data_IF_853428745170
#
_entry.id   IF_853428745170
#
_cell.length_a   1.000
_cell.length_b   1.000
_cell.length_c   1.000
_cell.angle_alpha   90.00
_cell.angle_beta   90.00
_cell.angle_gamma   90.00
#
_symmetry.space_group_name_H-M   'P 1'
#
loop_
_entity.id
_entity.type
_entity.pdbx_description
1 polymer ?
#
# COMPACT_ATOMS: atom_id res chain seq x y z
N UNK A 1 56.46 -52.06 -2.73
CA UNK A 1 55.99 -50.42 -2.87
C UNK A 1 54.31 -50.45 -3.59
N UNK A 2 53.56 -50.61 -2.30
CA UNK A 2 52.37 -51.10 -2.22
C UNK A 2 51.33 -49.15 -2.29
N UNK A 3 50.69 -48.94 -3.24
CA UNK A 3 49.85 -47.71 -3.51
C UNK A 3 48.35 -47.59 -2.66
N UNK A 4 48.33 -47.97 -1.45
CA UNK A 4 46.82 -47.67 -1.35
C UNK A 4 45.96 -46.39 -1.64
N UNK A 5 45.12 -46.82 -2.60
CA UNK A 5 43.99 -45.87 -3.02
C UNK A 5 42.58 -45.68 -1.99
N UNK A 6 42.75 -45.21 -1.34
CA UNK A 6 41.58 -44.57 -0.47
C UNK A 6 40.80 -44.12 -1.30
N UNK A 7 39.53 -44.55 -1.76
CA UNK A 7 37.84 -43.99 -2.54
C UNK A 7 37.77 -43.47 -1.57
N UNK A 8 36.85 -42.03 -0.68
CA UNK A 8 35.92 -42.07 -0.14
C UNK A 8 35.13 -41.37 -1.04
N UNK A 9 34.13 -42.13 -0.82
CA UNK A 9 32.75 -42.32 -0.65
C UNK A 9 32.43 -41.08 -0.01
N UNK A 10 31.88 -39.66 -0.36
CA UNK A 10 31.19 -39.08 0.31
C UNK A 10 29.83 -38.90 -0.69
N UNK A 11 28.99 -39.27 0.08
CA UNK A 11 27.75 -38.88 0.44
C UNK A 11 26.91 -37.75 0.59
N UNK A 12 27.10 -37.01 -0.59
CA UNK A 12 25.76 -36.06 -1.26
C UNK A 12 24.43 -36.34 -0.81
N UNK A 13 24.20 -36.03 0.50
CA UNK A 13 22.64 -35.89 1.29
C UNK A 13 22.19 -34.08 0.83
N UNK A 14 21.72 -35.02 -0.68
CA UNK A 14 20.77 -33.70 -1.31
C UNK A 14 19.81 -33.39 -0.15
N UNK A 15 19.61 -32.28 0.87
CA UNK A 15 18.76 -32.05 0.84
C UNK A 15 18.04 -30.79 0.17
N UNK A 16 17.11 -31.73 -0.36
CA UNK A 16 15.63 -30.69 -0.83
C UNK A 16 15.50 -29.82 0.01
N UNK A 17 16.10 -28.62 0.27
CA UNK A 17 15.29 -27.49 1.17
C UNK A 17 14.62 -27.05 -0.72
N UNK A 18 13.29 -27.82 -0.67
CA UNK A 18 11.64 -26.78 -0.85
C UNK A 18 11.77 -25.65 0.20
N UNK A 19 12.72 -24.40 -0.23
CA UNK A 19 12.26 -23.45 -0.11
C UNK A 19 11.25 -22.31 -0.27
N UNK A 20 9.53 -23.31 0.21
CA UNK A 20 8.65 -22.82 0.24
C UNK A 20 8.35 -21.14 0.87
N UNK A 21 8.94 -20.07 -0.16
CA UNK A 21 8.50 -18.88 0.74
C UNK A 21 7.36 -18.73 0.83
N UNK A 22 6.85 -18.93 1.82
CA UNK A 22 5.23 -18.48 2.70
C UNK A 22 5.75 -17.47 3.07
N UNK A 23 6.11 -16.25 2.73
CA UNK A 23 5.84 -15.27 3.32
C UNK A 23 4.49 -14.56 3.01
N UNK A 24 3.73 -14.43 4.51
CA UNK A 24 2.83 -13.43 4.35
C UNK A 24 0.84 -13.80 3.69
N UNK A 25 0.76 -14.76 5.02
CA UNK A 25 -0.53 -14.86 4.77
C UNK A 25 -0.76 -14.74 6.52
N UNK A 26 -1.66 -14.00 6.95
CA UNK A 26 -2.26 -13.03 7.71
C UNK A 26 -3.48 -13.42 7.85
N UNK A 27 -4.11 -14.45 7.39
CA UNK A 27 -5.05 -15.42 8.78
C UNK A 27 -6.36 -14.43 8.42
N UNK A 28 -7.83 -14.55 7.61
CA UNK A 28 -8.91 -14.53 7.98
C UNK A 28 -9.97 -14.95 7.06
N UNK A 29 -9.92 -15.97 7.15
CA UNK A 29 -10.42 -17.10 6.16
C UNK A 29 -12.26 -16.46 6.32
N UNK A 30 -12.53 -16.13 6.72
CA UNK A 30 -14.09 -15.54 6.52
C UNK A 30 -13.87 -14.37 5.41
N UNK A 31 -14.02 -14.87 4.43
CA UNK A 31 -14.94 -13.74 3.63
C UNK A 31 -16.00 -13.49 4.07
N UNK A 32 -16.46 -11.98 3.90
CA UNK A 32 -17.86 -11.66 4.31
C UNK A 32 -19.07 -12.22 3.53
N UNK A 33 -20.36 -13.13 4.05
CA UNK A 33 -21.16 -13.64 3.94
C UNK A 33 -22.09 -13.16 2.48
N UNK A 34 -22.18 -11.69 2.87
CA UNK A 34 -23.04 -11.31 2.05
C UNK A 34 -22.34 -10.46 0.73
N UNK A 35 -23.28 -11.38 -0.31
CA UNK A 35 -22.95 -10.64 -2.02
C UNK A 35 -22.40 -9.62 -2.46
N UNK A 36 -21.12 -9.49 -2.75
CA UNK A 36 -20.97 -8.68 -3.14
C UNK A 36 -20.85 -8.00 -4.38
N UNK A 37 -20.98 -6.91 -5.21
CA UNK A 37 -19.63 -6.16 -4.82
C UNK A 37 -20.16 -4.73 -3.34
N UNK A 38 -19.51 -4.28 -3.07
CA UNK A 38 -19.63 -3.44 -2.20
C UNK A 38 -20.29 -2.03 -2.98
N UNK A 39 -21.27 -2.50 -3.91
CA UNK A 39 -22.06 -1.87 -4.27
C UNK A 39 -22.85 -0.44 -3.32
N UNK A 40 -22.91 -0.44 -2.18
CA UNK A 40 -23.64 0.01 -0.97
C UNK A 40 -23.04 1.79 -1.45
N UNK A 41 -24.18 2.65 -1.11
CA UNK A 41 -24.51 3.99 -1.80
C UNK A 41 -23.06 4.59 -1.24
N UNK A 42 -22.69 5.52 -2.38
CA UNK A 42 -21.04 6.51 -2.49
C UNK A 42 -21.55 7.65 -1.65
N UNK A 43 -22.25 7.78 -0.23
CA UNK A 43 -22.89 8.40 0.84
C UNK A 43 -21.40 8.59 1.62
N UNK A 44 -20.27 7.75 1.80
CA UNK A 44 -19.15 7.92 2.70
C UNK A 44 -18.28 8.79 1.99
N UNK A 45 -17.97 9.66 2.49
CA UNK A 45 -16.90 10.85 2.41
C UNK A 45 -15.09 9.95 2.12
N UNK A 46 -15.09 10.41 0.76
CA UNK A 46 -13.23 9.71 0.91
C UNK A 46 -12.79 10.44 1.34
N UNK A 47 -11.71 9.27 2.15
CA UNK A 47 -10.60 9.36 3.38
C UNK A 47 -9.43 10.69 3.08
N UNK A 48 -9.59 12.05 3.99
CA UNK A 48 -8.62 12.83 4.21
C UNK A 48 -7.05 11.97 4.28
N UNK A 49 -7.45 11.40 5.54
CA UNK A 49 -6.04 10.65 5.74
C UNK A 49 -5.95 9.37 5.81
N UNK A 50 -4.60 8.29 5.74
CA UNK A 50 -4.48 7.03 4.93
C UNK A 50 -3.38 6.88 6.67
N UNK A 51 -3.05 5.37 6.59
CA UNK A 51 -1.77 4.84 7.60
C UNK A 51 -1.14 3.60 6.75
N UNK A 52 0.29 4.27 7.43
CA UNK A 52 1.12 2.70 6.08
C UNK A 52 2.24 2.47 7.33
N UNK A 53 2.02 1.19 7.84
CA UNK A 53 3.48 0.45 8.30
C UNK A 53 4.31 0.41 7.04
N UNK A 54 5.69 0.79 7.84
CA UNK A 54 6.79 0.22 6.81
C UNK A 54 7.56 0.28 8.18
N UNK A 55 9.11 -0.74 7.67
CA UNK A 55 9.90 -1.07 8.46
C UNK A 55 11.28 -0.24 8.22
N UNK A 56 11.41 1.03 7.67
CA UNK A 56 12.04 2.24 6.90
C UNK A 56 11.84 3.54 7.91
N UNK A 57 12.80 3.91 8.55
CA UNK A 57 12.57 4.85 9.31
C UNK A 57 12.32 6.44 8.33
N UNK A 58 11.98 7.17 9.16
CA UNK A 58 11.11 8.66 8.24
C UNK A 58 12.52 9.13 7.47
N UNK A 59 13.41 9.36 7.92
CA UNK A 59 15.02 9.65 7.05
C UNK A 59 15.20 9.48 5.63
N UNK A 60 14.84 7.93 6.19
CA UNK A 60 15.28 6.88 4.70
C UNK A 60 13.95 7.38 3.45
N UNK A 61 12.75 7.32 3.86
CA UNK A 61 11.74 7.81 2.97
C UNK A 61 11.33 9.09 2.69
N UNK A 62 12.00 9.92 3.35
CA UNK A 62 12.28 11.09 3.28
C UNK A 62 13.38 11.22 2.27
N UNK A 63 14.22 11.06 2.15
CA UNK A 63 15.63 10.62 1.38
C UNK A 63 15.16 9.71 -0.41
N UNK A 64 14.56 8.98 -0.26
CA UNK A 64 13.69 8.64 -1.21
C UNK A 64 12.42 9.74 -2.00
N UNK A 65 12.29 10.83 -1.14
CA UNK A 65 11.07 11.70 -1.78
C UNK A 65 9.70 11.80 -1.26
N UNK A 66 9.95 9.80 -0.27
CA UNK A 66 8.77 9.51 -0.39
C UNK A 66 8.58 7.97 -0.57
N UNK A 67 7.39 6.97 -1.24
CA UNK A 67 7.33 5.72 -1.14
C UNK A 67 6.93 5.48 -3.10
N UNK A 68 8.01 5.11 -3.79
CA UNK A 68 8.07 4.83 -5.01
C UNK A 68 7.47 3.34 -5.00
N UNK A 69 6.92 2.54 -5.97
CA UNK A 69 6.32 1.25 -6.28
C UNK A 69 7.40 0.91 -6.24
N UNK A 70 7.22 -0.61 -5.58
CA UNK A 70 8.92 -1.50 -6.08
C UNK A 70 8.21 -2.32 -7.53
N UNK A 71 8.78 -1.44 -8.43
CA UNK A 71 8.38 -1.84 -10.14
C UNK A 71 9.79 -2.33 -10.79
N UNK A 72 9.80 -3.39 -11.25
CA UNK A 72 10.81 -2.99 -12.32
C UNK A 72 10.97 -2.45 -13.65
N UNK A 73 12.14 -2.39 -13.98
CA UNK A 73 12.61 -1.51 -14.91
C UNK A 73 11.59 -1.47 -15.67
N UNK A 74 11.56 -2.18 -16.44
CA UNK A 74 10.49 -2.57 -17.45
C UNK A 74 8.97 -3.71 -16.78
N UNK A 75 7.97 -2.39 -17.14
CA UNK A 75 7.16 -3.31 -16.47
C UNK A 75 5.68 -3.57 -17.58
N UNK A 76 5.17 -4.93 -16.88
CA UNK A 76 4.09 -5.67 -17.64
C UNK A 76 3.09 -5.30 -17.59
N UNK A 77 2.12 -5.71 -18.56
CA UNK A 77 0.59 -5.01 -18.51
C UNK A 77 0.18 -5.31 -17.28
N UNK A 78 0.72 -6.47 -16.32
CA UNK A 78 -0.33 -6.93 -15.12
C UNK A 78 0.15 -5.66 -14.06
N UNK A 79 1.17 -4.76 -14.51
CA UNK A 79 2.17 -3.87 -13.21
C UNK A 79 0.76 -3.18 -12.96
N UNK A 80 -0.17 -2.43 -14.10
CA UNK A 80 -0.94 -1.67 -13.78
C UNK A 80 -2.30 -1.96 -13.64
N UNK A 81 -2.44 -3.67 -12.93
CA UNK A 81 -3.76 -4.11 -12.07
C UNK A 81 -3.75 -4.29 -10.67
N UNK A 82 -4.90 -3.90 -10.24
CA UNK A 82 -4.93 -4.01 -8.94
C UNK A 82 -5.08 -5.33 -8.19
N UNK A 83 -5.38 -6.14 -9.25
CA UNK A 83 -5.29 -7.66 -8.60
C UNK A 83 -4.09 -8.48 -8.71
N UNK A 84 -3.15 -7.96 -9.77
CA UNK A 84 -1.89 -8.03 -9.65
C UNK A 84 -1.18 -7.69 -8.75
N UNK A 85 -1.49 -6.40 -8.05
CA UNK A 85 -1.02 -5.62 -6.61
C UNK A 85 -1.12 -6.17 -5.41
N UNK A 86 -2.09 -6.43 -5.28
CA UNK A 86 -3.13 -7.25 -4.00
C UNK A 86 -2.37 -8.83 -3.87
N UNK A 87 -2.25 -9.48 -5.37
CA UNK A 87 -1.46 -10.75 -5.08
C UNK A 87 0.00 -11.04 -4.76
N UNK A 88 0.29 -9.51 -4.90
CA UNK A 88 1.93 -9.88 -4.30
C UNK A 88 2.58 -10.21 -5.16
N UNK A 89 2.61 -10.39 -6.38
CA UNK A 89 3.45 -11.39 -7.48
C UNK A 89 4.55 -10.89 -7.49
N UNK A 90 5.83 -11.71 -7.28
CA UNK A 90 7.09 -11.56 -6.84
C UNK A 90 7.82 -12.60 -8.09
N UNK A 91 8.75 -11.29 -8.86
CA UNK A 91 9.45 -11.84 -10.03
C UNK A 91 10.75 -12.47 -9.01
N UNK A 92 11.54 -12.94 -9.98
CA UNK A 92 12.90 -13.53 -10.03
C UNK A 92 13.46 -12.61 -8.85
N UNK A 93 14.40 -12.82 -8.28
CA UNK A 93 15.18 -11.70 -7.27
C UNK A 93 14.00 -10.99 -6.29
N UNK A 94 12.80 -11.94 -6.16
CA UNK A 94 11.98 -10.78 -4.81
C UNK A 94 11.66 -9.31 -5.06
N UNK A 95 11.43 -9.17 -6.70
CA UNK A 95 10.99 -8.10 -7.42
C UNK A 95 9.41 -7.64 -7.26
N UNK A 96 8.62 -6.91 -7.06
CA UNK A 96 7.20 -6.60 -7.04
C UNK A 96 7.06 -6.42 -8.70
N UNK A 97 5.92 -6.88 -9.85
CA UNK A 97 5.91 -5.64 -10.84
C UNK A 97 4.20 -5.27 -10.42
N UNK A 98 4.66 -3.67 -9.94
CA UNK A 98 3.37 -3.13 -9.48
C UNK A 98 3.29 -1.65 -9.46
N UNK A 99 2.46 -0.78 -9.63
CA UNK A 99 2.60 0.83 -10.01
C UNK A 99 2.25 1.54 -8.93
N UNK A 100 1.60 0.96 -7.91
CA UNK A 100 0.81 1.15 -6.56
C UNK A 100 1.93 0.96 -5.22
N UNK A 101 1.52 1.74 -4.34
CA UNK A 101 1.74 1.50 -3.11
C UNK A 101 0.94 1.43 -1.98
N UNK A 102 0.92 0.15 -1.05
CA UNK A 102 -0.57 0.24 0.08
C UNK A 102 -0.36 0.89 0.74
N UNK A 103 -1.77 1.64 1.27
CA UNK A 103 -1.97 2.31 3.05
C UNK A 103 -3.25 2.12 2.86
N UNK A 104 -3.89 2.04 3.77
CA UNK A 104 -5.34 1.47 4.83
C UNK A 104 -5.63 2.76 5.45
N UNK A 105 -6.89 2.57 5.55
CA UNK A 105 -8.07 3.59 6.27
C UNK A 105 -7.83 3.05 7.85
N UNK A 106 -6.89 1.87 8.31
CA UNK A 106 -7.13 1.37 9.87
C UNK A 106 -5.53 1.68 9.92
N UNK A 107 -5.06 2.30 11.46
CA UNK A 107 -4.41 2.27 12.33
C UNK A 107 -3.96 0.83 12.77
N UNK A 108 -5.31 0.22 13.17
CA UNK A 108 -4.51 -1.52 13.32
C UNK A 108 -3.92 -1.72 12.06
N UNK A 109 -4.39 -2.00 11.08
CA UNK A 109 -4.17 -2.66 10.02
C UNK A 109 -2.54 -2.22 9.93
N UNK A 110 -1.99 -1.03 10.06
CA UNK A 110 -1.01 -0.79 9.76
C UNK A 110 -0.03 -0.50 10.81
N UNK A 111 -0.27 -0.79 11.80
CA UNK A 111 0.62 -1.02 13.58
C UNK A 111 0.96 -2.62 12.78
N UNK A 112 0.26 -3.45 13.08
CA UNK A 112 0.23 -4.84 12.53
C UNK A 112 1.45 -5.00 11.09
N UNK A 113 1.25 -4.00 9.96
CA UNK A 113 2.41 -4.45 8.94
C UNK A 113 3.29 -3.95 9.52
N UNK A 114 3.70 -2.64 10.39
CA UNK A 114 4.82 -1.56 10.77
C UNK A 114 5.37 -3.68 11.36
N UNK A 115 4.52 -4.09 12.46
CA UNK A 115 5.31 -4.98 13.08
C UNK A 115 5.57 -6.43 12.20
N UNK A 116 5.06 -6.69 11.04
CA UNK A 116 5.95 -7.33 10.36
C UNK A 116 6.78 -7.25 9.51
N UNK A 117 6.63 -6.04 9.29
CA UNK A 117 8.37 -5.79 8.47
C UNK A 117 9.44 -5.50 9.55
N UNK A 118 8.96 -5.75 10.90
CA UNK A 118 9.97 -5.67 12.06
C UNK A 118 11.30 -6.18 11.50
N UNK A 119 11.89 -6.26 10.85
CA UNK A 119 13.41 -7.23 10.23
C UNK A 119 14.52 -6.82 11.18
N UNK A 120 15.06 -8.19 12.22
CA UNK A 120 16.02 -8.15 12.96
C UNK A 120 15.90 -6.61 14.11
N UNK A 121 14.56 -6.79 14.81
CA UNK A 121 14.32 -5.77 15.84
C UNK A 121 14.33 -4.15 15.71
N UNK A 122 14.62 -4.20 14.59
CA UNK A 122 14.92 -2.70 13.68
C UNK A 122 13.28 -2.13 14.23
N UNK A 123 13.14 -0.46 14.53
CA UNK A 123 12.29 0.55 15.03
C UNK A 123 11.37 0.15 13.31
N UNK A 124 10.15 0.17 13.74
CA UNK A 124 9.02 0.24 12.77
C UNK A 124 7.81 1.45 12.71
N UNK A 125 7.19 1.59 12.05
CA UNK A 125 6.79 3.18 12.28
C UNK A 125 5.56 2.81 11.33
N UNK A 126 4.05 3.46 11.78
CA UNK A 126 3.20 4.02 11.21
C UNK A 126 3.02 5.20 10.81
N UNK A 127 2.98 5.34 9.57
CA UNK A 127 3.02 7.10 8.90
C UNK A 127 1.68 7.47 8.95
N UNK A 128 1.18 8.84 9.27
CA UNK A 128 -0.20 9.37 9.09
C UNK A 128 -0.02 9.95 7.62
N UNK A 129 -0.48 9.59 6.36
CA UNK A 129 -0.56 10.07 5.48
C UNK A 129 -1.83 10.99 4.88
N UNK A 130 -1.68 12.49 4.01
CA UNK A 130 -2.69 13.10 3.87
C UNK A 130 -2.97 12.37 2.43
N UNK A 131 -4.28 12.15 1.99
CA UNK A 131 -4.84 11.11 0.69
C UNK A 131 -4.72 11.99 -0.31
N UNK A 132 -4.45 11.65 -1.34
CA UNK A 132 -4.47 12.15 -3.01
C UNK A 132 -5.21 11.82 -3.48
N UNK A 133 -5.63 11.91 -5.31
CA UNK A 133 -6.84 11.30 -5.74
C UNK A 133 -6.36 10.28 -6.59
N UNK A 134 -5.44 9.70 -6.68
CA UNK A 134 -4.18 8.64 -7.42
C UNK A 134 -4.44 7.58 -5.89
N UNK A 135 -5.08 7.76 -5.02
CA UNK A 135 -5.24 6.92 -3.73
C UNK A 135 -6.44 6.26 -4.37
N UNK A 136 -6.47 4.98 -4.61
CA UNK A 136 -7.56 3.88 -4.84
C UNK A 136 -8.00 3.05 -4.02
N UNK A 137 -9.41 3.14 -3.93
CA UNK A 137 -10.61 2.09 -2.85
C UNK A 137 -9.98 0.59 -3.67
N UNK A 138 -9.24 -0.31 -3.13
CA UNK A 138 -8.49 -1.14 -3.83
C UNK A 138 -10.34 -2.91 -3.59
N UNK A 139 -10.61 -2.76 -2.64
CA UNK A 139 -12.09 -3.54 -2.27
C UNK A 139 -12.73 -3.65 -3.24
N UNK A 140 -13.16 -2.23 -3.45
CA UNK A 140 -14.46 -1.93 -4.22
C UNK A 140 -13.68 -2.05 -5.82
N UNK A 141 -12.73 -1.56 -6.28
CA UNK A 141 -12.19 -1.76 -7.35
C UNK A 141 -12.41 -3.47 -8.01
N UNK A 142 -12.29 -4.19 -6.83
CA UNK A 142 -11.58 -5.54 -7.22
C UNK A 142 -13.02 -6.42 -7.20
N UNK A 143 -13.79 -5.86 -6.18
CA UNK A 143 -15.58 -6.31 -6.36
C UNK A 143 -15.20 -7.26 -5.18
N UNK A 144 -15.60 -8.77 -5.95
CA UNK A 144 -15.98 -9.98 -5.10
C UNK A 144 -14.22 -10.90 -5.53
N UNK A 145 -13.06 -10.08 -6.23
CA UNK A 145 -11.43 -11.16 -6.35
C UNK A 145 -10.62 -10.49 -5.29
N UNK A 146 -11.73 -9.32 -4.33
CA UNK A 146 -10.20 -8.94 -3.43
C UNK A 146 -10.08 -10.31 -2.35
N UNK A 147 -9.39 -10.40 -2.14
CA UNK A 147 -8.62 -11.50 -0.89
C UNK A 147 -8.15 -11.26 0.33
N UNK A 148 -8.25 -9.32 0.27
CA UNK A 148 -7.98 -9.23 1.43
C UNK A 148 -8.70 -8.17 2.13
N UNK A 149 -9.79 -8.07 2.05
CA UNK A 149 -10.95 -7.05 2.43
C UNK A 149 -11.05 -6.58 4.21
N UNK A 150 -10.48 -6.74 4.75
CA UNK A 150 -10.40 -6.48 5.53
C UNK A 150 -9.16 -5.63 5.97
N UNK A 151 -7.86 -5.71 5.22
CA UNK A 151 -7.03 -4.46 5.14
C UNK A 151 -7.04 -3.04 4.79
N UNK A 152 -8.48 -3.16 3.97
CA UNK A 152 -9.07 -1.51 4.26
C UNK A 152 -8.00 -1.26 2.89
N UNK A 153 -7.80 -1.75 2.41
CA UNK A 153 -6.64 -1.29 1.63
C UNK A 153 -6.80 0.42 0.06
N UNK A 154 -5.99 1.22 0.56
CA UNK A 154 -6.07 2.04 -0.59
C UNK A 154 -4.90 2.34 -1.35
N UNK A 155 -4.75 2.17 -2.42
CA UNK A 155 -3.68 1.64 -3.67
C UNK A 155 -3.19 3.11 -3.64
N UNK A 156 -2.24 3.84 -3.65
CA UNK A 156 -1.53 5.13 -4.23
C UNK A 156 -0.99 4.53 -5.72
N UNK A 157 -1.51 4.77 -6.74
CA UNK A 157 -0.96 4.62 -8.04
C UNK A 157 0.65 5.29 -8.32
N UNK A 158 1.63 5.12 -8.40
CA UNK A 158 2.70 5.95 -9.17
C UNK A 158 3.83 6.42 -7.93
N UNK A 159 2.59 5.95 -6.73
CA UNK A 159 3.53 6.34 -5.32
C UNK A 159 2.94 7.70 -4.15
N UNK A 160 3.83 7.77 -3.03
CA UNK A 160 2.95 8.41 -2.41
C UNK A 160 4.27 9.89 -2.20
N UNK A 161 4.61 10.74 -1.66
CA UNK A 161 5.23 11.93 -2.10
C UNK A 161 5.12 11.95 -0.46
N UNK A 162 6.88 12.46 -0.08
CA UNK A 162 6.99 12.71 0.97
C UNK A 162 6.27 14.11 1.74
N UNK A 163 5.74 14.59 1.27
CA UNK A 163 5.27 16.50 1.59
C UNK A 163 3.83 15.63 1.72
N UNK A 164 3.42 14.78 1.89
CA UNK A 164 2.01 14.19 2.00
C UNK A 164 1.73 13.70 3.84
N UNK A 165 3.25 13.11 4.18
CA UNK A 165 3.26 12.57 5.39
C UNK A 165 3.34 14.05 6.35
N UNK A 166 1.66 13.58 7.45
CA UNK A 166 1.45 14.61 8.38
C UNK A 166 2.30 14.41 9.50
N UNK A 167 2.66 13.02 9.98
CA UNK A 167 3.47 12.39 10.66
C UNK A 167 3.73 11.17 11.05
N UNK A 168 4.33 10.56 11.78
CA UNK A 168 4.90 9.06 12.28
C UNK A 168 4.78 8.93 13.52
N UNK A 169 4.21 7.42 13.83
CA UNK A 169 4.36 7.07 15.15
C UNK A 169 5.65 6.15 15.22
N UNK A 170 6.25 6.09 16.11
CA UNK A 170 7.76 4.94 16.51
C UNK A 170 6.90 4.08 17.02
N UNK A 171 6.89 2.56 16.25
CA UNK A 171 6.41 1.48 16.83
C UNK A 171 7.32 0.57 17.05
N UNK A 172 7.28 0.01 18.92
CA UNK A 172 8.55 -0.73 19.72
C UNK A 172 7.54 -1.01 20.52
N UNK A 173 8.30 -2.08 21.34
CA UNK A 173 7.37 -3.00 22.70
C UNK A 173 7.17 -1.65 23.47
N UNK A 174 8.14 -0.26 23.31
CA UNK A 174 7.81 0.81 24.76
C UNK A 174 6.62 1.16 23.88
N UNK A 175 6.30 1.48 22.85
CA UNK A 175 4.69 1.82 22.52
C UNK A 175 3.77 1.11 23.32
N UNK A 176 3.69 0.00 23.01
CA UNK A 176 2.67 -1.26 23.13
C UNK A 176 2.84 -1.46 24.95
N UNK A 177 3.91 -1.28 25.57
CA UNK A 177 3.90 -0.78 26.95
C UNK A 177 3.33 0.21 27.57
N UNK A 178 3.82 1.24 26.71
CA UNK A 178 3.05 2.93 27.18
C UNK A 178 0.95 3.18 26.98
N UNK A 179 0.64 2.50 26.02
CA UNK A 179 -0.68 2.79 25.71
C UNK A 179 -1.42 1.41 26.17
N UNK A 180 -0.52 0.31 26.79
CA UNK A 180 -1.52 -0.72 26.92
C UNK A 180 -1.87 -1.03 25.67
N UNK A 181 -1.40 -1.02 24.52
CA UNK A 181 -1.81 -1.26 23.00
C UNK A 181 -1.40 -2.79 22.73
N UNK A 182 -2.47 -3.10 22.07
CA UNK A 182 -2.56 -5.23 21.16
C UNK A 182 -2.85 -4.83 19.95
N UNK A 183 -1.94 -4.90 19.14
CA UNK A 183 -2.60 -4.88 17.52
C UNK A 183 -3.55 -6.37 17.92
N UNK A 184 -5.18 -5.94 17.20
CA UNK A 184 -6.13 -6.76 17.36
C UNK A 184 -5.69 -7.92 16.77
N UNK A 185 -7.04 -9.35 16.85
CA UNK A 185 -7.02 -9.83 15.70
C UNK A 185 -7.75 -9.08 14.63
N UNK A 186 -7.38 -10.38 13.25
CA UNK A 186 -7.74 -9.59 11.64
C UNK A 186 -9.42 -10.03 12.12
N UNK A 187 -9.89 -8.79 11.39
CA UNK A 187 -11.25 -8.54 10.87
C UNK A 187 -11.81 -8.02 12.06
N UNK A 188 -10.92 -7.76 13.22
CA UNK A 188 -11.33 -6.49 14.37
C UNK A 188 -10.69 -5.66 14.37
N UNK A 189 -10.20 -4.94 13.39
CA UNK A 189 -9.34 -3.44 12.95
C UNK A 189 -9.93 -2.36 12.83
N UNK A 190 -11.45 -2.12 13.10
CA UNK A 190 -12.26 -1.20 12.64
C UNK A 190 -12.69 -0.07 14.38
N UNK A 191 -11.69 -0.77 15.24
CA UNK A 191 -11.75 0.20 16.09
C UNK A 191 -10.94 1.07 16.85
N UNK A 192 -9.51 1.28 16.61
CA UNK A 192 -8.90 2.04 16.81
C UNK A 192 -8.33 3.07 16.00
N UNK A 193 -8.99 4.00 15.03
CA UNK A 193 -8.60 5.15 14.41
C UNK A 193 -8.93 6.09 15.51
N UNK A 194 -10.43 6.12 16.25
CA UNK A 194 -10.60 6.49 17.55
C UNK A 194 -9.37 6.79 18.51
N UNK A 195 -8.62 5.55 18.73
CA UNK A 195 -7.79 5.57 19.84
C UNK A 195 -6.44 6.34 19.20
N UNK A 196 -5.95 6.54 17.89
CA UNK A 196 -5.03 6.94 17.35
C UNK A 196 -5.62 8.64 17.68
N UNK A 197 -7.07 8.84 16.85
CA UNK A 197 -7.01 10.37 17.09
C UNK A 197 -7.22 11.27 18.36
N UNK A 198 -7.67 10.23 19.44
CA UNK A 198 -7.94 10.92 20.88
C UNK A 198 -6.79 10.98 21.48
N UNK A 199 -5.84 10.32 21.20
CA UNK A 199 -5.07 10.12 22.13
C UNK A 199 -3.22 9.97 21.65
N UNK A 200 -3.40 10.30 20.07
CA UNK A 200 -1.53 10.44 19.47
C UNK A 200 -1.75 11.33 18.36
N UNK A 201 -3.11 11.69 17.92
CA UNK A 201 -3.26 12.75 16.80
C UNK A 201 -3.37 13.80 17.38
N UNK A 202 -3.99 14.31 18.30
CA UNK A 202 -4.52 15.54 18.72
C UNK A 202 -3.96 16.65 20.07
N UNK A 203 -3.03 15.77 20.77
CA UNK A 203 -1.75 16.11 21.46
C UNK A 203 -0.95 16.05 21.49
N UNK A 204 -0.24 15.69 20.24
CA UNK A 204 1.22 15.23 19.92
C UNK A 204 2.59 16.09 20.09
N UNK A 205 1.73 17.10 20.25
CA UNK A 205 3.19 18.37 20.80
C UNK A 205 4.06 17.78 22.12
N UNK A 206 3.55 16.41 22.97
CA UNK A 206 4.31 16.08 24.66
C UNK A 206 3.96 14.67 23.87
N UNK A 207 3.39 13.81 22.82
CA UNK A 207 3.81 12.34 22.54
C UNK A 207 5.18 11.67 22.35
N UNK A 208 5.85 11.08 23.67
CA UNK A 208 7.06 10.50 22.32
C UNK A 208 7.46 10.14 21.41
N UNK A 209 6.10 9.32 21.30
CA UNK A 209 6.44 8.21 19.91
C UNK A 209 5.95 8.91 18.53
N UNK A 210 4.76 9.56 18.75
CA UNK A 210 4.66 10.44 17.58
C UNK A 210 5.28 11.95 17.56
N UNK A 211 5.68 12.27 16.35
CA UNK A 211 6.40 13.37 15.70
C UNK A 211 5.48 13.66 13.93
N UNK A 212 5.53 15.48 14.47
CA UNK A 212 5.11 16.05 13.10
C UNK A 212 6.10 15.39 11.93
N UNK A 213 5.14 15.65 10.70
CA UNK A 213 6.34 15.99 9.63
C UNK A 213 6.83 17.18 9.48
N UNK A 214 7.67 18.37 9.56
CA UNK A 214 8.09 19.57 9.76
C UNK A 214 7.89 19.85 7.56
N UNK A 215 8.25 18.70 6.92
CA UNK A 215 7.74 18.68 5.56
C UNK A 215 6.35 18.61 5.36
N UNK A 216 5.14 18.74 5.13
CA UNK A 216 4.26 18.17 5.91
C UNK A 216 3.56 19.98 5.07
N UNK A 217 3.21 19.45 3.49
CA UNK A 217 2.52 20.50 2.89
C UNK A 217 0.71 20.75 2.88
N UNK A 218 1.04 21.50 4.30
CA UNK A 218 -0.60 21.59 4.26
C UNK A 218 -1.62 22.28 3.08
N UNK A 219 -0.72 23.73 2.45
CA UNK A 219 -0.94 24.01 1.21
C UNK A 219 -1.65 23.53 0.08
N UNK A 220 -0.84 22.46 -0.07
CA UNK A 220 -0.99 21.74 -1.66
C UNK A 220 -1.99 20.61 -1.22
N UNK A 221 -2.02 20.01 0.23
CA UNK A 221 -2.70 18.65 0.26
C UNK A 221 -4.23 19.00 0.20
N UNK A 222 -4.58 19.65 1.51
CA UNK A 222 -5.65 20.17 2.28
C UNK A 222 -6.73 20.40 1.33
N UNK A 223 -6.62 20.22 -0.19
CA UNK A 223 -7.48 21.01 -0.99
C UNK A 223 -8.06 19.02 -1.60
N UNK A 224 -7.63 17.85 -1.32
CA UNK A 224 -7.38 16.84 -1.87
C UNK A 224 -7.96 15.74 -0.56
N UNK A 225 -8.33 14.40 -1.74
CA UNK A 225 -8.67 13.64 -0.65
C UNK A 225 -8.39 12.16 -1.49
N UNK A 226 -8.89 11.06 -0.77
CA UNK A 226 -8.56 9.76 -1.57
C UNK A 226 -9.16 9.33 -2.71
N UNK A 227 -9.14 9.04 -4.01
CA UNK A 227 -9.66 8.81 -5.41
C UNK A 227 -11.05 7.47 -4.56
N UNK A 228 -11.99 7.57 -5.37
CA UNK A 228 -12.81 6.63 -5.24
C UNK A 228 -12.36 5.02 -5.84
N UNK A 229 -13.17 4.49 -6.12
CA UNK A 229 -13.14 2.96 -6.61
C UNK A 229 -12.84 3.44 -8.14
N UNK A 230 -11.97 2.32 -8.67
CA UNK A 230 -11.49 2.76 -10.14
C UNK A 230 -11.85 1.16 -11.00
N UNK A 231 -12.90 0.34 -11.16
CA UNK A 231 -13.26 -1.13 -11.71
C UNK A 231 -12.32 -1.22 -13.00
N UNK A 232 -11.88 -0.48 -13.69
CA UNK A 232 -11.42 0.05 -14.87
C UNK A 232 -9.54 -0.46 -14.57
N UNK A 233 -9.18 -0.29 -13.50
CA UNK A 233 -8.07 -0.43 -12.59
C UNK A 233 -7.69 -1.97 -12.28
N UNK A 234 -8.91 -2.76 -12.14
CA UNK A 234 -8.87 -4.31 -11.79
C UNK A 234 -7.72 -4.84 -11.88
N UNK A 235 -7.83 -4.96 -13.40
CA UNK A 235 -6.59 -5.64 -14.18
C UNK A 235 -7.34 -7.03 -14.09
N UNK A 236 -8.58 -7.50 -14.60
CA UNK A 236 -9.05 -8.97 -14.71
C UNK A 236 -8.86 -9.51 -15.97
N UNK A 237 -8.68 -8.53 -16.92
CA UNK A 237 -8.42 -8.68 -18.10
C UNK A 237 -6.90 -9.56 -18.80
N UNK A 238 -5.94 -8.50 -18.22
CA UNK A 238 -4.76 -9.31 -18.12
C UNK A 238 -4.49 -10.21 -17.26
N UNK A 239 -5.20 -10.47 -16.23
CA UNK A 239 -5.05 -11.87 -15.48
C UNK A 239 -5.69 -12.93 -15.53
N UNK A 240 -6.24 -13.01 -16.99
CA UNK A 240 -7.85 -13.95 -17.11
C UNK A 240 -7.06 -15.37 -17.56
N UNK A 241 -6.14 -15.88 -17.57
CA UNK A 241 -5.55 -16.98 -17.73
C UNK A 241 -5.07 -17.60 -16.04
N UNK A 242 -5.73 -16.88 -14.99
CA UNK A 242 -5.62 -17.38 -13.82
C UNK A 242 -6.56 -17.25 -13.47
N UNK A 243 -7.68 -17.12 -13.90
CA UNK A 243 -9.35 -17.47 -13.52
C UNK A 243 -9.56 -18.49 -14.55
N UNK A 244 -9.08 -18.93 -15.61
CA UNK A 244 -9.46 -20.14 -16.55
C UNK A 244 -8.66 -21.19 -15.94
N UNK A 245 -6.97 -21.13 -15.04
CA UNK A 245 -6.51 -21.99 -14.41
C UNK A 245 -7.06 -22.62 -13.09
N UNK A 246 -7.84 -21.30 -12.31
CA UNK A 246 -8.57 -21.96 -11.34
C UNK A 246 -9.70 -21.88 -11.21
N UNK A 247 -10.32 -22.27 -12.64
CA UNK A 247 -12.11 -22.08 -12.89
C UNK A 247 -12.65 -21.75 -12.28
N UNK A 248 -12.69 -20.36 -12.08
CA UNK A 248 -13.53 -19.31 -11.97
C UNK A 248 -13.98 -18.71 -13.16
N UNK A 249 -15.07 -18.26 -12.89
CA UNK A 249 -16.06 -17.89 -13.73
C UNK A 249 -15.58 -16.14 -14.01
N UNK A 250 -15.58 -15.79 -14.90
CA UNK A 250 -15.22 -14.38 -15.82
C UNK A 250 -16.08 -13.76 -15.45
N UNK A 251 -16.58 -13.48 -14.58
CA UNK A 251 -17.78 -13.02 -14.10
C UNK A 251 -17.57 -11.10 -14.74
N UNK A 252 -16.47 -10.48 -14.74
CA UNK A 252 -16.35 -8.99 -14.83
C UNK A 252 -16.05 -9.23 -16.83
N UNK A 253 -16.96 -10.37 -17.26
CA UNK A 253 -16.69 -9.80 -18.82
C UNK A 253 -18.70 -9.32 -18.91
N UNK A 254 -19.43 -9.55 -17.95
CA UNK A 254 -20.77 -9.94 -18.20
C UNK A 254 -21.19 -8.73 -16.96
N UNK A 255 -20.36 -8.18 -15.82
CA UNK A 255 -20.94 -7.14 -14.65
C UNK A 255 -20.76 -6.30 -14.96
N UNK A 256 -21.50 -5.42 -14.72
CA UNK A 256 -21.23 -3.75 -14.96
C UNK A 256 -20.19 -2.79 -13.73
N UNK A 257 -19.72 -1.86 -13.43
CA UNK A 257 -18.63 -1.54 -14.48
C UNK A 257 -17.85 -2.27 -14.76
N UNK A 258 -17.07 -3.50 -14.88
CA UNK A 258 -16.05 -4.09 -15.12
C UNK A 258 -16.06 -4.98 -16.68
N UNK A 259 -17.07 -4.94 -17.32
CA UNK A 259 -17.34 -5.17 -18.72
C UNK A 259 -17.20 -4.31 -19.66
N UNK A 260 -17.39 -2.87 -19.04
CA UNK A 260 -17.22 -1.57 -19.65
C UNK A 260 -15.57 -1.35 -19.66
N UNK A 261 -15.18 -1.57 -18.54
CA UNK A 261 -13.75 -1.53 -18.49
C UNK A 261 -12.73 -2.11 -19.85
N UNK A 262 -13.73 -3.43 -20.00
CA UNK A 262 -12.52 -4.51 -20.86
C UNK A 262 -12.30 -3.94 -22.00
N UNK A 263 -12.90 -2.57 -22.38
CA UNK A 263 -12.63 -1.81 -23.71
C UNK A 263 -11.38 -1.21 -24.32
N UNK A 264 -10.57 -1.22 -22.77
CA UNK A 264 -8.55 -0.49 -23.19
C UNK A 264 -8.13 -1.74 -22.36
N UNK A 265 -7.07 -1.32 -22.35
CA UNK A 265 -6.06 -2.42 -21.52
C UNK A 265 -6.43 -1.34 -20.04
N UNK A 266 -5.75 -2.51 -19.37
CA UNK A 266 -5.82 -1.43 -17.91
C UNK A 266 -4.52 -0.52 -17.44
N UNK A 267 -3.65 -0.78 -18.42
CA UNK A 267 -2.30 0.33 -18.92
C UNK A 267 -3.26 1.64 -19.11
N UNK A 268 -3.99 1.41 -20.25
CA UNK A 268 -4.49 3.21 -21.23
C UNK A 268 -5.03 3.33 -19.70
N UNK A 269 -6.08 2.57 -19.16
CA UNK A 269 -7.00 2.90 -18.02
C UNK A 269 -6.25 4.05 -17.15
N UNK A 270 -4.63 3.09 -16.54
CA UNK A 270 -3.82 3.64 -16.09
C UNK A 270 -3.18 4.91 -16.24
N UNK A 271 -2.89 5.45 -17.11
CA UNK A 271 -2.43 6.27 -18.02
C UNK A 271 -3.58 7.59 -17.85
N UNK A 272 -5.14 7.55 -18.37
CA UNK A 272 -5.96 8.00 -18.48
C UNK A 272 -6.44 8.58 -16.70
N UNK A 273 -6.61 7.59 -15.81
CA UNK A 273 -6.57 7.97 -14.25
C UNK A 273 -5.36 9.32 -14.13
N UNK A 274 -4.46 8.79 -14.57
CA UNK A 274 -3.02 9.57 -14.11
C UNK A 274 -3.17 10.91 -14.27
N UNK A 275 -3.81 10.96 -15.61
CA UNK A 275 -4.12 12.63 -16.37
C UNK A 275 -5.25 13.15 -15.79
N UNK A 276 -5.92 12.50 -15.05
CA UNK A 276 -7.27 13.26 -15.05
C UNK A 276 -6.78 13.98 -13.43
N UNK A 277 -6.16 13.35 -12.53
CA UNK A 277 -5.27 13.26 -11.20
C UNK A 277 -4.13 14.06 -11.10
N UNK A 278 -3.90 14.34 -12.51
CA UNK A 278 -2.08 15.37 -12.52
C UNK A 278 -2.33 16.08 -11.54
N UNK A 279 -3.17 17.05 -11.41
CA UNK A 279 -3.54 18.35 -10.30
C UNK A 279 -2.71 18.11 -9.03
N UNK A 280 -3.25 17.19 -8.46
CA UNK A 280 -2.88 16.85 -6.90
C UNK A 280 -1.16 15.81 -7.30
N UNK A 281 -1.09 15.09 -8.33
CA UNK A 281 0.16 14.03 -8.67
C UNK A 281 1.16 14.78 -8.97
N UNK A 282 0.85 15.93 -9.97
CA UNK A 282 2.39 16.05 -10.90
C UNK A 282 2.71 15.26 -11.64
N UNK A 283 1.69 14.89 -12.74
CA UNK A 283 1.80 13.41 -13.45
C UNK A 283 2.09 13.81 -14.77
N UNK A 284 3.38 13.42 -15.37
CA UNK A 284 4.51 13.93 -16.35
C UNK A 284 3.86 13.15 -17.66
N UNK A 285 3.65 12.14 -17.70
CA UNK A 285 2.85 11.01 -18.35
C UNK A 285 3.68 9.52 -18.43
N UNK A 286 4.52 9.36 -16.98
CA UNK A 286 5.30 7.88 -16.99
C UNK A 286 5.53 7.87 -15.55
N UNK A 287 5.58 6.79 -15.01
CA UNK A 287 5.76 6.42 -13.89
C UNK A 287 7.24 6.07 -13.55
N UNK A 288 7.47 5.75 -12.06
CA UNK A 288 7.00 6.38 -10.60
C UNK A 288 6.28 7.56 -10.89
N UNK A 289 5.60 8.26 -9.95
CA UNK A 289 4.97 9.48 -9.90
C UNK A 289 6.22 10.68 -9.71
N UNK A 290 7.26 10.35 -9.24
CA UNK A 290 8.53 11.10 -8.83
C UNK A 290 10.06 10.05 -9.15
N UNK A 291 11.01 10.68 -9.16
CA UNK A 291 12.25 10.35 -8.89
C UNK A 291 12.42 10.73 -8.21
N UNK A 292 13.63 9.52 -7.35
CA UNK A 292 14.72 9.76 -5.83
C UNK A 292 15.19 11.50 -6.17
N UNK A 293 15.87 11.55 -7.16
CA UNK A 293 17.01 12.85 -7.78
C UNK A 293 15.37 14.10 -8.12
N UNK A 294 14.19 13.84 -8.05
CA UNK A 294 13.21 14.95 -8.33
C UNK A 294 13.18 15.60 -6.80
N UNK A 295 13.85 16.87 -6.52
CA UNK A 295 13.32 17.40 -4.87
C UNK A 295 11.74 17.89 -5.70
N UNK A 296 10.83 17.71 -4.32
CA UNK A 296 9.16 17.80 -4.74
C UNK A 296 9.82 19.70 -4.19
N UNK A 297 8.71 20.31 -5.13
CA UNK A 297 8.56 21.52 -4.81
C UNK A 297 8.64 22.03 -3.38
N UNK A 298 9.18 23.02 -3.20
CA UNK A 298 9.32 24.03 -1.78
C UNK A 298 8.09 24.03 -1.38
N UNK A 299 7.55 23.82 -0.35
CA UNK A 299 6.01 24.27 -0.33
C UNK A 299 6.50 25.51 0.88
N UNK A 300 6.24 26.96 -0.45
CA UNK A 300 6.16 27.82 0.61
C UNK A 300 5.12 28.32 1.78
N UNK A 301 6.07 28.36 2.62
CA UNK A 301 5.77 28.02 4.36
C UNK A 301 5.00 29.23 4.61
N UNK A 302 5.23 30.48 3.69
CA UNK A 302 4.39 31.49 3.80
C UNK A 302 3.35 32.54 3.01
N UNK A 303 2.10 32.38 3.92
CA UNK A 303 1.51 32.93 4.03
C UNK A 303 0.60 32.75 5.57
N UNK A 304 1.28 33.21 6.54
CA UNK A 304 0.45 33.00 7.64
C UNK A 304 1.10 34.59 8.73
N UNK A 305 1.59 35.67 7.94
CA UNK A 305 1.75 36.65 8.52
C UNK A 305 1.19 37.80 8.17
N UNK A 306 0.18 37.98 7.73
CA UNK A 306 -0.75 38.89 7.04
C UNK A 306 -1.72 39.23 7.97
N UNK A 307 -2.32 39.12 9.06
CA UNK A 307 -3.66 39.39 9.64
C UNK A 307 -3.45 39.36 10.84
N UNK A 308 -2.57 39.87 11.61
CA UNK A 308 -2.32 40.56 12.95
C UNK A 308 -2.54 42.43 12.89
N UNK A 309 -3.41 43.01 12.76
CA UNK A 309 -3.28 44.46 12.97
C UNK A 309 -3.87 44.01 14.62
#
# INVERSE_FOLDING_TARGET
MQIFVTTSLLLLLLSVWSGLGLGADNGCDKTPTSKWPLTTDGSSPSPLFLFRGDGRGPDAIRAEGGWLPWAIAERSAKAFGLVNHEKDIKFAKGQRDTVYVSTTTSFDVAARYALINAKNGKETYVYYIHASPNIVDLNRSLGNETRFWWQREFSAMGGIRWSQVVGWLRIDSGFFDAYNYSVPDCGSEHLSNQFFHQHLGQQASHEPFFAHSPDYCRARWMRFAAGGWEPQLAGFAEDEGAFVKENKPLWFRAVEPWKQAQKKSTKQHAYEFMERTKEATGWRGDFPLFRKEEPEAVCNRYVVDRFRA
#
